data_IF_879341644408
#
_entry.id   IF_879341644408
#
_cell.length_a   1.000
_cell.length_b   1.000
_cell.length_c   1.000
_cell.angle_alpha   90.00
_cell.angle_beta   90.00
_cell.angle_gamma   90.00
#
_symmetry.space_group_name_H-M   'P 1'
#
loop_
_entity.id
_entity.type
_entity.pdbx_description
1 polymer ?
#
# COMPACT_ATOMS: atom_id res chain seq x y z
N UNK A 1 -19.13 -14.84 3.45
CA UNK A 1 -19.36 -13.92 1.92
C UNK A 1 -19.27 -12.50 2.48
N UNK A 2 -18.04 -11.45 2.17
CA UNK A 2 -17.86 -10.31 2.35
C UNK A 2 -19.09 -9.87 2.05
N UNK A 3 -20.04 -8.35 2.50
CA UNK A 3 -21.19 -7.63 1.82
C UNK A 3 -20.30 -7.20 0.99
N UNK A 4 -21.04 -6.45 -0.32
CA UNK A 4 -21.03 -5.96 -2.02
C UNK A 4 -20.43 -4.37 -0.98
N UNK A 5 -19.48 -4.13 -0.33
CA UNK A 5 -18.90 -3.05 0.04
C UNK A 5 -19.14 -1.57 -0.96
N UNK A 6 -19.42 -0.44 -0.46
CA UNK A 6 -20.20 0.56 -1.27
C UNK A 6 -18.83 1.08 -2.22
N UNK A 7 -17.53 0.99 -1.75
CA UNK A 7 -16.57 1.30 -2.67
C UNK A 7 -16.09 0.43 -3.66
N UNK A 8 -16.17 1.04 -5.08
CA UNK A 8 -15.79 0.32 -6.18
C UNK A 8 -14.26 0.60 -6.33
N UNK A 9 -13.63 -0.48 -6.20
CA UNK A 9 -11.92 -0.07 -5.98
C UNK A 9 -11.67 0.28 -7.48
N UNK A 10 -12.42 -0.56 -8.60
CA UNK A 10 -12.34 -0.26 -10.26
C UNK A 10 -12.03 0.80 -10.67
N UNK A 11 -13.05 1.52 -10.31
CA UNK A 11 -13.70 3.05 -9.86
C UNK A 11 -12.56 3.98 -9.89
N UNK A 12 -11.90 3.79 -8.33
CA UNK A 12 -10.73 4.87 -7.56
C UNK A 12 -9.64 4.33 -8.29
N UNK A 13 -9.26 2.97 -8.99
CA UNK A 13 -7.62 3.18 -9.65
C UNK A 13 -8.10 3.80 -10.94
N UNK A 14 -9.13 3.68 -11.67
CA UNK A 14 -9.51 4.45 -12.51
C UNK A 14 -9.17 6.54 -12.07
N UNK A 15 -9.94 6.98 -11.35
CA UNK A 15 -9.57 7.70 -11.37
C UNK A 15 -8.34 8.59 -10.87
N UNK A 16 -7.25 7.46 -9.86
CA UNK A 16 -6.37 7.38 -9.44
C UNK A 16 -5.45 7.35 -10.85
N UNK A 17 -5.23 6.72 -11.85
CA UNK A 17 -4.39 6.85 -12.72
C UNK A 17 -5.02 8.16 -13.91
N UNK A 18 -5.85 8.39 -13.37
CA UNK A 18 -6.36 9.46 -14.78
C UNK A 18 -6.13 10.77 -14.45
N UNK A 19 -6.52 11.45 -12.58
CA UNK A 19 -6.77 12.30 -12.38
C UNK A 19 -5.20 12.54 -11.16
N UNK A 20 -5.00 14.01 -11.00
CA UNK A 20 -3.65 14.20 -10.16
C UNK A 20 -4.25 13.84 -8.50
N UNK A 21 -3.71 13.34 -8.17
CA UNK A 21 -3.33 13.35 -6.58
C UNK A 21 -4.35 14.30 -5.97
N UNK A 22 -4.26 15.25 -5.87
CA UNK A 22 -5.01 16.52 -4.93
C UNK A 22 -6.65 15.93 -5.42
N UNK A 23 -7.30 15.72 -6.40
CA UNK A 23 -8.33 14.65 -6.93
C UNK A 23 -8.95 13.58 -6.83
N UNK A 24 -7.37 12.78 -6.83
CA UNK A 24 -7.75 11.18 -6.79
C UNK A 24 -7.85 10.57 -4.94
N UNK A 25 -7.11 11.69 -4.44
CA UNK A 25 -7.08 11.52 -2.56
C UNK A 25 -8.13 12.23 -2.23
N UNK A 26 -8.84 12.73 -2.34
CA UNK A 26 -10.04 13.44 -1.85
C UNK A 26 -10.98 12.32 -2.39
N UNK A 27 -11.22 11.82 -3.39
CA UNK A 27 -11.72 10.62 -3.95
C UNK A 27 -12.19 9.89 -3.02
N UNK A 28 -10.99 9.39 -2.78
CA UNK A 28 -10.80 7.86 -2.53
C UNK A 28 -11.55 7.64 -1.11
N UNK A 29 -11.16 9.11 0.17
CA UNK A 29 -11.71 9.64 1.13
C UNK A 29 -13.17 9.71 1.16
N UNK A 30 -13.55 10.29 0.00
CA UNK A 30 -15.60 10.21 -0.22
C UNK A 30 -16.17 8.87 -0.78
N UNK A 31 -15.79 8.17 -1.12
CA UNK A 31 -15.98 6.96 -1.64
C UNK A 31 -15.49 5.46 -0.08
N UNK A 32 -14.31 5.79 0.23
CA UNK A 32 -13.78 4.75 1.04
C UNK A 32 -15.01 4.53 2.00
N UNK A 33 -15.36 3.04 1.61
CA UNK A 33 -16.17 2.01 2.72
C UNK A 33 -15.73 1.68 4.21
N UNK A 34 -15.03 2.41 5.20
CA UNK A 34 -14.87 1.67 6.30
C UNK A 34 -14.90 0.31 6.91
N UNK A 35 -16.29 0.35 7.03
CA UNK A 35 -17.26 -0.60 7.46
C UNK A 35 -16.73 -2.15 6.55
N UNK A 36 -16.22 -1.92 5.11
CA UNK A 36 -15.77 -3.06 4.78
C UNK A 36 -14.44 -3.28 3.97
N UNK A 37 -14.10 -2.42 4.20
CA UNK A 37 -12.85 -1.71 3.88
C UNK A 37 -12.05 -1.06 5.49
N UNK A 38 -10.61 -2.16 4.44
CA UNK A 38 -9.29 -1.45 5.46
C UNK A 38 -7.96 -1.25 5.08
N UNK A 39 -7.89 -0.25 6.02
CA UNK A 39 -5.96 0.27 5.31
C UNK A 39 -5.46 -0.35 6.14
N UNK A 40 -3.71 -0.75 5.45
CA UNK A 40 -2.96 -1.04 6.33
C UNK A 40 -1.50 -0.92 5.74
N UNK A 41 -0.71 -0.05 7.38
CA UNK A 41 0.98 0.29 6.45
C UNK A 41 1.29 -0.80 6.66
N UNK A 42 2.30 -1.38 5.53
CA UNK A 42 3.34 -2.44 5.62
C UNK A 42 4.54 -2.05 5.47
N UNK A 43 5.09 -2.35 6.49
CA UNK A 43 6.56 -2.02 6.70
C UNK A 43 7.93 -3.07 6.41
N UNK A 44 8.62 -3.35 5.64
CA UNK A 44 9.25 -4.56 5.49
C UNK A 44 10.27 -4.54 6.79
N UNK A 45 10.61 -5.56 7.03
CA UNK A 45 11.62 -5.88 8.45
C UNK A 45 12.89 -6.05 8.27
N UNK A 46 13.42 -6.12 6.81
CA UNK A 46 14.81 -6.83 6.59
C UNK A 46 15.41 -5.78 6.15
N UNK A 47 15.26 -4.37 6.35
CA UNK A 47 15.91 -3.75 5.94
C UNK A 47 17.16 -3.31 5.62
N UNK A 48 17.90 -4.39 6.63
CA UNK A 48 19.50 -5.05 5.67
C UNK A 48 19.82 -5.08 4.83
N UNK A 49 19.03 -6.29 4.20
CA UNK A 49 18.76 -6.91 2.70
C UNK A 49 18.66 -6.28 1.43
N UNK A 50 17.95 -4.65 1.75
CA UNK A 50 17.86 -3.93 0.80
C UNK A 50 19.04 -2.53 0.54
N UNK A 51 20.11 -3.62 0.09
CA UNK A 51 21.61 -3.23 -0.04
C UNK A 51 21.31 -2.41 -1.40
N UNK A 52 20.39 -2.32 -2.37
CA UNK A 52 20.13 -1.96 -3.48
C UNK A 52 19.09 -1.39 -3.77
N UNK A 53 18.78 0.22 -4.40
CA UNK A 53 17.60 0.06 -4.87
C UNK A 53 16.62 -0.20 -6.02
N UNK A 54 17.48 -1.04 -6.65
CA UNK A 54 16.61 -1.66 -7.87
C UNK A 54 16.61 -3.30 -7.13
N UNK A 55 17.16 -3.90 -6.47
CA UNK A 55 16.79 -5.05 -5.96
C UNK A 55 15.59 -5.15 -5.61
N UNK A 56 15.34 -3.56 -4.03
CA UNK A 56 14.06 -3.47 -3.45
C UNK A 56 13.46 -3.16 -4.65
N UNK A 57 13.05 -2.63 -5.62
CA UNK A 57 12.39 -2.57 -6.66
C UNK A 57 11.63 -4.10 -7.32
N UNK A 58 12.87 -4.66 -7.64
CA UNK A 58 12.49 -6.08 -7.85
C UNK A 58 11.84 -7.00 -7.04
N UNK A 59 11.55 -7.02 -5.84
CA UNK A 59 11.29 -7.50 -4.30
C UNK A 59 10.11 -6.90 -4.24
N UNK A 60 9.82 -5.59 -4.46
CA UNK A 60 8.30 -4.87 -4.79
C UNK A 60 7.57 -5.67 -6.06
N UNK A 61 8.04 -5.93 -6.96
CA UNK A 61 7.29 -6.38 -7.68
C UNK A 61 7.14 -7.68 -8.10
N UNK A 62 7.87 -8.52 -7.74
CA UNK A 62 7.63 -9.84 -7.22
C UNK A 62 6.67 -10.29 -6.67
N UNK A 63 6.58 -9.54 -5.15
CA UNK A 63 5.42 -9.74 -4.56
C UNK A 63 3.95 -8.74 -5.27
N UNK A 64 4.16 -8.46 -5.94
CA UNK A 64 2.96 -8.08 -6.53
C UNK A 64 2.53 -8.84 -7.59
N UNK A 65 3.19 -9.64 -8.56
CA UNK A 65 2.83 -10.40 -9.40
C UNK A 65 2.30 -11.95 -8.48
N UNK A 66 2.38 -12.40 -7.38
CA UNK A 66 2.21 -13.07 -6.30
C UNK A 66 0.87 -13.04 -5.96
N UNK A 67 0.68 -11.50 -6.02
CA UNK A 67 -0.50 -10.94 -5.15
C UNK A 67 -1.55 -10.52 -6.06
N UNK A 68 -1.42 -11.40 -7.77
CA UNK A 68 -1.96 -10.68 -9.17
C UNK A 68 -3.75 -11.09 -8.63
N UNK A 69 -3.81 -12.12 -7.91
CA UNK A 69 -5.13 -12.59 -8.20
C UNK A 69 -6.16 -11.99 -6.94
N UNK A 70 -5.48 -11.17 -5.88
CA UNK A 70 -6.24 -10.40 -5.17
C UNK A 70 -6.22 -8.77 -5.69
N UNK A 71 -5.62 -8.40 -6.69
CA UNK A 71 -4.98 -7.46 -7.29
C UNK A 71 -6.58 -6.53 -7.63
N UNK A 72 -7.56 -7.13 -7.66
CA UNK A 72 -9.26 -7.07 -8.15
C UNK A 72 -9.28 -6.36 -7.07
N UNK A 73 -9.36 -6.84 -5.88
CA UNK A 73 -10.21 -6.35 -4.36
C UNK A 73 -9.26 -5.12 -3.66
N UNK A 74 -7.95 -5.42 -4.25
CA UNK A 74 -6.85 -4.67 -3.33
C UNK A 74 -6.20 -3.23 -4.12
N UNK A 75 -5.83 -2.47 -3.24
CA UNK A 75 -4.75 -1.34 -4.12
C UNK A 75 -4.16 -1.23 -2.95
N UNK A 76 -2.44 -0.83 -3.33
CA UNK A 76 -1.78 -0.33 -2.88
C UNK A 76 -0.42 0.92 -3.31
N UNK A 77 -0.09 1.39 -2.39
CA UNK A 77 0.92 2.19 -2.68
C UNK A 77 2.13 2.36 -1.95
N UNK A 78 3.24 1.63 -2.86
CA UNK A 78 4.70 0.98 -2.10
C UNK A 78 5.59 2.22 -2.38
N UNK A 79 6.32 2.59 -1.36
CA UNK A 79 7.34 3.48 -1.86
C UNK A 79 8.70 2.69 -1.28
N UNK A 80 9.59 3.11 -1.77
CA UNK A 80 11.28 2.96 -1.60
C UNK A 80 11.21 4.09 -0.98
N UNK A 81 12.07 4.25 0.07
CA UNK A 81 12.43 5.58 0.28
C UNK A 81 14.32 5.68 0.48
N UNK A 82 14.84 6.37 0.81
CA UNK A 82 16.49 6.51 0.90
C UNK A 82 17.41 6.01 -0.32
N UNK A 83 18.34 5.38 -0.57
CA UNK A 83 19.65 5.07 -1.34
C UNK A 83 19.74 3.77 -0.93
N UNK A 84 20.91 3.57 -2.06
CA UNK A 84 21.79 2.24 -1.94
C UNK A 84 22.37 2.29 -0.22
N UNK A 85 22.03 0.85 0.30
CA UNK A 85 22.85 0.50 1.54
C UNK A 85 22.26 1.17 2.92
N UNK A 86 21.04 2.16 2.11
CA UNK A 86 20.38 2.69 3.22
C UNK A 86 19.29 2.84 2.74
N UNK A 87 18.37 2.12 2.13
CA UNK A 87 16.72 2.40 1.82
C UNK A 87 15.93 1.25 2.95
N UNK A 88 14.70 1.48 2.84
CA UNK A 88 13.35 1.08 3.26
C UNK A 88 12.43 0.70 2.50
N UNK A 89 11.79 -0.02 2.68
CA UNK A 89 10.39 -0.33 2.12
C UNK A 89 8.64 -0.29 2.92
N UNK A 90 7.85 0.74 2.59
CA UNK A 90 6.92 0.63 2.88
C UNK A 90 5.88 1.33 2.21
N UNK A 91 4.57 0.93 2.74
CA UNK A 91 3.62 0.89 1.66
C UNK A 91 2.48 1.06 2.43
N UNK A 92 1.32 1.81 1.74
CA UNK A 92 -0.27 1.93 2.22
C UNK A 92 -0.82 0.62 1.42
N UNK A 93 -1.40 -0.45 1.83
CA UNK A 93 -2.28 -1.39 1.49
C UNK A 93 -4.36 -0.89 1.54
N UNK A 94 -4.97 -0.99 0.92
CA UNK A 94 -5.93 -1.05 1.05
C UNK A 94 -6.83 -2.02 0.36
N UNK A 95 -7.67 -3.13 0.95
CA UNK A 95 -8.29 -4.30 0.39
C UNK A 95 -9.42 -4.44 1.03
N UNK A 96 -10.65 -5.22 0.43
CA UNK A 96 -11.68 -6.07 1.43
C UNK A 96 -11.60 -6.05 2.21
N UNK A 97 -12.40 -6.33 3.18
CA UNK A 97 -12.22 -7.12 4.42
C UNK A 97 -11.10 -5.94 5.58
N UNK A 98 -11.59 -6.70 7.09
CA UNK A 98 -11.18 -5.95 8.51
C UNK A 98 -9.83 -6.34 8.61
N UNK A 99 -9.49 -7.59 8.10
CA UNK A 99 -8.60 -8.95 8.43
C UNK A 99 -7.65 -8.84 7.45
N UNK A 100 -6.04 -9.22 8.15
CA UNK A 100 -5.09 -9.22 6.51
C UNK A 100 -5.60 -10.58 6.15
N UNK A 101 -5.71 -9.79 4.00
CA UNK A 101 -6.20 -10.03 3.05
C UNK A 101 -5.29 -11.69 3.36
N UNK A 102 -3.79 -11.68 3.41
CA UNK A 102 -3.02 -12.89 3.22
C UNK A 102 -3.29 -14.04 4.00
N UNK A 103 -3.81 -13.91 5.19
CA UNK A 103 -4.38 -15.11 5.75
C UNK A 103 -5.69 -16.13 5.01
N UNK A 104 -6.37 -15.78 3.80
CA UNK A 104 -7.28 -16.07 2.99
C UNK A 104 -6.98 -16.85 1.93
N UNK A 105 -5.26 -16.83 1.75
CA UNK A 105 -5.05 -18.07 0.96
C UNK A 105 -3.27 -18.04 1.21
N UNK A 106 -2.84 -19.65 1.27
CA UNK A 106 -1.51 -20.09 1.70
C UNK A 106 -0.45 -19.48 0.75
N UNK A 107 -1.06 -19.43 -0.84
CA UNK A 107 -0.34 -18.82 -1.66
C UNK A 107 0.46 -17.42 -1.37
N UNK A 108 -0.25 -16.61 -0.44
CA UNK A 108 -0.12 -14.77 -0.46
C UNK A 108 0.53 -14.85 0.83
N UNK A 109 0.65 -15.95 1.83
CA UNK A 109 1.36 -16.27 2.94
C UNK A 109 3.00 -15.92 2.86
N UNK A 110 3.54 -16.16 1.46
CA UNK A 110 5.36 -16.58 1.12
C UNK A 110 6.33 -14.62 1.62
N UNK A 111 5.44 -13.76 1.77
CA UNK A 111 6.40 -12.28 1.30
C UNK A 111 5.51 -11.48 2.68
N UNK A 112 4.38 -11.61 3.04
CA UNK A 112 3.74 -11.13 3.96
C UNK A 112 4.73 -10.95 5.37
N UNK A 113 4.89 -12.32 5.47
CA UNK A 113 5.80 -12.17 7.35
C UNK A 113 7.13 -11.14 7.14
N UNK A 114 7.63 -11.20 6.14
CA UNK A 114 8.91 -10.36 5.62
C UNK A 114 8.73 -8.97 5.84
N UNK A 115 7.06 -8.47 5.73
CA UNK A 115 6.40 -6.86 6.63
C UNK A 115 5.61 -6.78 7.55
N UNK A 116 5.56 -5.96 8.35
CA UNK A 116 5.23 -5.50 9.57
C UNK A 116 3.76 -4.88 9.21
N UNK A 117 2.52 -5.59 9.64
CA UNK A 117 0.94 -4.89 8.71
C UNK A 117 0.17 -3.99 10.06
N UNK A 118 0.53 -2.39 10.32
CA UNK A 118 -0.43 -2.16 11.12
C UNK A 118 -1.66 -1.61 10.26
N UNK A 119 -3.06 -2.58 11.35
CA UNK A 119 -3.79 -1.29 10.54
C UNK A 119 -4.03 -0.06 10.94
N UNK A 120 -4.72 0.61 10.26
CA UNK A 120 -4.58 2.46 10.00
C UNK A 120 -6.16 2.21 10.56
N UNK A 121 -6.28 3.65 11.37
CA UNK A 121 -7.78 4.00 11.39
C UNK A 121 -8.22 5.17 10.29
N UNK A 122 -8.94 5.10 9.53
CA UNK A 122 -9.33 6.12 8.63
C UNK A 122 -9.91 7.23 8.90
N UNK A 123 -10.58 7.43 10.19
CA UNK A 123 -11.08 8.15 11.24
C UNK A 123 -9.65 9.38 10.98
N UNK A 124 -8.68 8.92 11.88
CA UNK A 124 -7.66 9.32 12.21
C UNK A 124 -6.93 10.41 11.19
N UNK A 125 -6.56 11.54 11.87
CA UNK A 125 -5.69 12.33 11.11
C UNK A 125 -4.35 11.95 10.50
N UNK A 126 -3.52 11.39 11.23
CA UNK A 126 -2.11 10.62 11.09
C UNK A 126 -2.48 9.79 9.74
N UNK A 127 -3.35 9.14 9.86
CA UNK A 127 -3.43 7.95 8.75
C UNK A 127 -4.06 8.79 7.47
N UNK A 128 -4.54 9.78 7.12
CA UNK A 128 -5.18 10.86 6.41
C UNK A 128 -3.96 11.47 5.63
N UNK A 129 -2.82 11.70 6.47
CA UNK A 129 -1.68 12.23 6.41
C UNK A 129 -1.10 11.13 5.39
N UNK A 130 -0.36 10.07 6.16
CA UNK A 130 0.20 9.11 5.60
C UNK A 130 -0.68 8.52 4.57
N UNK A 131 -1.69 8.22 4.41
CA UNK A 131 -2.63 7.84 2.91
C UNK A 131 -1.97 8.77 1.83
N UNK A 132 -2.33 10.08 2.08
CA UNK A 132 -1.79 11.41 1.09
C UNK A 132 -0.44 11.38 0.83
N UNK A 133 0.34 11.72 1.80
CA UNK A 133 2.04 10.91 1.74
C UNK A 133 1.95 10.27 0.47
N UNK A 134 1.90 8.61 1.38
CA UNK A 134 2.07 7.67 0.11
C UNK A 134 1.54 7.48 -1.20
N UNK A 135 0.01 8.20 -1.35
CA UNK A 135 -0.44 7.89 -2.47
C UNK A 135 -0.01 9.34 -3.87
N UNK A 136 1.10 10.14 -2.67
CA UNK A 136 1.19 11.42 -3.81
C UNK A 136 2.78 10.95 -3.77
N UNK A 137 3.40 10.47 -3.13
CA UNK A 137 4.96 9.79 -3.18
C UNK A 137 6.07 11.50 -2.75
N UNK A 138 5.07 12.27 -2.09
CA UNK A 138 5.98 13.25 -1.49
C UNK A 138 6.51 13.50 -0.62
N UNK A 139 6.52 12.30 -0.04
CA UNK A 139 6.70 11.72 1.47
C UNK A 139 8.40 11.87 1.85
N UNK A 140 8.66 11.59 3.15
CA UNK A 140 9.74 10.72 3.47
C UNK A 140 9.42 9.58 4.91
N UNK A 141 10.32 8.50 4.80
CA UNK A 141 9.54 7.37 5.36
C UNK A 141 10.23 7.86 6.86
N UNK A 142 9.46 6.74 8.24
CA UNK A 142 9.54 7.66 9.27
C UNK A 142 10.98 7.56 9.95
N UNK A 143 11.90 7.41 9.63
CA UNK A 143 13.77 7.79 9.62
C UNK A 143 13.93 9.15 9.34
N UNK A 144 13.26 9.94 8.21
CA UNK A 144 13.79 10.80 7.12
C UNK A 144 13.69 10.18 6.29
N UNK A 145 14.16 9.61 5.83
CA UNK A 145 14.45 8.91 4.60
C UNK A 145 13.56 9.48 3.29
N UNK A 146 14.09 9.94 1.99
CA UNK A 146 13.78 11.12 1.04
C UNK A 146 13.26 9.47 0.53
N UNK A 147 11.81 10.28 -0.60
CA UNK A 147 11.60 9.47 -1.57
C UNK A 147 12.43 9.06 -2.46
N UNK A 148 12.14 8.03 -3.32
CA UNK A 148 13.37 7.22 -3.89
C UNK A 148 12.40 7.07 -5.23
N UNK A 149 11.88 5.58 -4.92
CA UNK A 149 10.69 4.66 -5.93
C UNK A 149 9.22 4.51 -5.63
N UNK A 150 8.12 4.48 -6.20
CA UNK A 150 6.88 3.99 -5.87
C UNK A 150 6.41 3.24 -6.65
N UNK A 151 5.80 2.29 -6.29
CA UNK A 151 5.51 1.52 -7.48
C UNK A 151 3.93 1.25 -6.74
N UNK A 152 3.05 1.43 -7.87
CA UNK A 152 1.66 0.71 -7.26
C UNK A 152 0.94 -0.50 -7.74
N UNK A 153 0.24 -0.60 -6.68
CA UNK A 153 -0.53 -1.74 -6.75
C UNK A 153 -1.66 -2.23 -7.28
N UNK A 154 -2.12 -2.22 -8.57
CA UNK A 154 -3.53 -2.26 -9.14
C UNK A 154 -4.12 -3.18 -10.10
#
# INVERSE_FOLDING_TARGET
ELPKGTFNMDDFKRCYSNEDEAKSIPYFWKKFDKENYSIWLGEYKFKEELKKVYMSCNLITGMFQRLDKMRKQAFASVCLFGKDDDSTISGIWVWRGQSLAFSLSPDWQVDYESYDWKKLDPDSAETKALVQQYFSWTGKDKDGREFNQGKIFK
#
